data_IF_372851003104
#
_entry.id   IF_372851003104
#
_cell.length_a   1.000
_cell.length_b   1.000
_cell.length_c   1.000
_cell.angle_alpha   90.00
_cell.angle_beta   90.00
_cell.angle_gamma   90.00
#
_symmetry.space_group_name_H-M   'P 1'
#
loop_
_entity.id
_entity.type
_entity.pdbx_description
1 polymer ?
#
# COMPACT_ATOMS: atom_id res chain seq x y z
N UNK A 1 7.17 65.49 -12.29
CA UNK A 1 8.13 64.80 -11.59
C UNK A 1 7.64 63.75 -10.86
N UNK A 2 8.57 62.32 -10.91
CA UNK A 2 7.66 61.34 -10.34
C UNK A 2 7.17 60.26 -9.92
N UNK A 3 6.96 59.14 -10.59
CA UNK A 3 6.47 58.00 -10.18
C UNK A 3 5.85 57.64 -9.13
N UNK A 4 4.76 56.92 -8.91
CA UNK A 4 4.09 55.61 -8.04
C UNK A 4 2.66 55.74 -8.99
N UNK A 5 1.89 54.60 -8.11
CA UNK A 5 2.02 53.49 -8.01
C UNK A 5 1.35 51.85 -8.44
N UNK A 6 1.49 51.26 -8.63
CA UNK A 6 0.63 49.75 -9.39
C UNK A 6 -0.46 49.36 -8.27
N UNK A 7 -1.41 48.71 -9.40
CA UNK A 7 -1.33 46.88 -8.91
C UNK A 7 -2.59 46.99 -10.69
N UNK A 8 -1.80 46.11 -11.38
CA UNK A 8 -2.19 45.26 -12.10
C UNK A 8 -2.65 43.66 -11.16
N UNK A 9 -4.02 43.38 -10.63
CA UNK A 9 -4.68 42.49 -9.76
C UNK A 9 -4.29 40.74 -11.29
N UNK A 10 -3.31 40.30 -11.41
CA UNK A 10 -3.36 39.16 -12.08
C UNK A 10 -3.90 38.15 -11.30
N UNK A 11 -5.09 37.09 -11.69
CA UNK A 11 -5.16 36.03 -11.17
C UNK A 11 -4.62 35.30 -10.98
N UNK A 12 -3.99 34.57 -9.92
CA UNK A 12 -3.14 33.81 -9.61
C UNK A 12 -3.78 32.42 -9.40
N UNK A 13 -4.67 31.83 -10.64
CA UNK A 13 -4.89 30.66 -10.76
C UNK A 13 -3.59 29.57 -10.58
N UNK A 14 -3.50 29.62 -8.80
CA UNK A 14 -2.65 28.45 -8.70
C UNK A 14 -2.69 26.79 -9.67
N UNK A 15 -2.32 26.63 -10.46
CA UNK A 15 -2.41 24.87 -11.12
C UNK A 15 -1.19 24.58 -10.03
N UNK A 16 -1.62 23.75 -8.99
CA UNK A 16 -1.00 22.83 -8.29
C UNK A 16 -0.72 21.70 -9.46
N UNK A 17 -0.41 21.46 -10.15
CA UNK A 17 0.25 20.21 -11.14
C UNK A 17 -0.12 19.32 -9.94
N UNK A 18 -1.38 18.33 -9.72
CA UNK A 18 -2.02 17.63 -9.32
C UNK A 18 -1.01 15.78 -9.73
N UNK A 19 0.23 15.69 -9.06
CA UNK A 19 0.77 14.56 -9.43
C UNK A 19 0.11 13.41 -9.46
N UNK A 20 -0.40 12.91 -10.22
CA UNK A 20 -1.06 11.71 -10.14
C UNK A 20 -0.58 10.50 -9.81
N UNK A 21 -0.88 9.93 -8.61
CA UNK A 21 0.11 8.84 -8.30
C UNK A 21 -0.68 7.73 -7.73
N UNK A 22 -0.07 6.69 -8.19
CA UNK A 22 -0.99 5.13 -8.56
C UNK A 22 -1.03 3.97 -7.26
N UNK A 23 -0.29 4.70 -6.45
CA UNK A 23 -0.20 3.70 -5.26
C UNK A 23 -0.89 2.70 -4.53
N UNK A 24 -2.05 3.42 -4.41
CA UNK A 24 -2.80 2.39 -4.02
C UNK A 24 -2.97 1.28 -4.94
N UNK A 25 -3.19 1.56 -6.45
CA UNK A 25 -3.24 0.29 -7.49
C UNK A 25 -1.94 -0.15 -6.94
N UNK A 26 -0.43 -0.05 -7.17
CA UNK A 26 0.25 -0.65 -7.15
C UNK A 26 0.23 -1.29 -5.86
N UNK A 27 -0.27 -1.13 -4.73
CA UNK A 27 -0.20 -1.74 -3.12
C UNK A 27 -1.16 -2.98 -3.64
N UNK A 28 -2.51 -2.94 -4.24
CA UNK A 28 -3.14 -3.76 -4.37
C UNK A 28 -2.50 -5.21 -5.29
N UNK A 29 -2.22 -4.32 -6.74
CA UNK A 29 -1.44 -5.57 -7.15
C UNK A 29 -0.40 -6.25 -6.70
N UNK A 30 0.90 -5.33 -5.89
CA UNK A 30 1.85 -6.32 -5.43
C UNK A 30 1.36 -6.91 -4.42
N UNK A 31 0.17 -6.64 -3.82
CA UNK A 31 -0.69 -7.92 -2.62
C UNK A 31 -1.26 -9.13 -3.30
N UNK A 32 -1.69 -8.49 -4.55
CA UNK A 32 -2.22 -9.91 -5.52
C UNK A 32 -1.04 -11.16 -6.04
N UNK A 33 0.07 -10.13 -6.60
CA UNK A 33 1.13 -10.46 -6.95
C UNK A 33 2.18 -10.95 -5.89
N UNK A 34 2.33 -11.10 -5.07
CA UNK A 34 2.85 -11.76 -3.77
C UNK A 34 2.04 -13.27 -3.22
N UNK A 35 0.73 -12.64 -3.51
CA UNK A 35 -0.12 -13.81 -2.31
C UNK A 35 -0.56 -14.83 -3.33
N UNK A 36 -0.09 -14.52 -4.58
CA UNK A 36 -0.11 -15.86 -5.81
C UNK A 36 1.53 -16.10 -5.74
N UNK A 37 2.40 -15.92 -5.92
CA UNK A 37 3.18 -15.94 -6.33
C UNK A 37 4.38 -16.63 -4.90
N UNK A 38 3.57 -16.45 -3.83
CA UNK A 38 4.37 -16.88 -2.50
C UNK A 38 3.57 -17.97 -1.61
N UNK A 39 4.48 -19.28 -1.59
CA UNK A 39 3.80 -20.82 -0.81
C UNK A 39 3.59 -20.06 1.16
N UNK A 40 2.33 -20.40 1.32
CA UNK A 40 1.84 -19.90 2.37
C UNK A 40 2.09 -18.60 2.83
N UNK A 41 1.18 -17.60 2.20
CA UNK A 41 1.64 -15.98 1.99
C UNK A 41 0.42 -16.07 3.29
N UNK A 42 1.14 -15.72 4.40
CA UNK A 42 0.32 -14.78 5.47
C UNK A 42 0.39 -13.79 5.73
N UNK A 43 -0.41 -13.07 6.37
CA UNK A 43 -0.58 -10.92 6.94
C UNK A 43 1.29 -11.10 7.30
N UNK A 44 2.14 -11.81 8.14
CA UNK A 44 3.35 -11.11 8.45
C UNK A 44 4.27 -10.75 7.45
N UNK A 45 4.24 -12.51 6.50
CA UNK A 45 4.97 -12.62 5.58
C UNK A 45 4.66 -11.19 4.26
N UNK A 46 3.68 -11.14 3.75
CA UNK A 46 2.92 -10.14 3.26
C UNK A 46 3.46 -8.71 3.39
N UNK A 47 3.03 -8.14 4.50
CA UNK A 47 3.84 -6.76 4.87
C UNK A 47 6.01 -7.11 4.98
N UNK A 48 6.29 -8.35 5.31
CA UNK A 48 7.72 -8.36 4.57
C UNK A 48 8.29 -8.08 3.43
N UNK A 49 7.32 -8.79 2.39
CA UNK A 49 7.21 -8.64 0.91
C UNK A 49 7.41 -7.24 0.42
N UNK A 50 6.07 -6.58 1.22
CA UNK A 50 5.76 -5.45 0.59
C UNK A 50 6.79 -4.14 1.12
N UNK A 51 7.02 -4.16 2.57
CA UNK A 51 8.33 -3.63 3.18
C UNK A 51 9.64 -3.80 1.71
N UNK A 52 9.96 -4.79 1.89
CA UNK A 52 10.92 -5.23 0.66
C UNK A 52 11.32 -4.48 -0.61
N UNK A 53 9.88 -4.72 -0.87
CA UNK A 53 9.09 -3.89 -2.59
C UNK A 53 9.51 -2.36 -2.12
N UNK A 54 9.07 -1.65 -1.12
CA UNK A 54 9.38 -0.17 -1.18
C UNK A 54 10.39 -0.12 -0.79
N UNK A 55 11.32 -0.84 0.26
CA UNK A 55 12.68 -0.30 0.71
C UNK A 55 13.55 -0.52 -0.32
N UNK A 56 14.03 -1.91 -0.93
CA UNK A 56 14.73 -1.74 -2.06
C UNK A 56 14.44 -0.78 -3.21
N UNK A 57 13.23 -0.37 -3.73
CA UNK A 57 12.72 0.35 -4.79
C UNK A 57 13.53 1.99 -4.05
N UNK A 58 12.85 2.52 -2.86
CA UNK A 58 13.31 3.35 -2.29
C UNK A 58 14.98 3.68 -2.46
N UNK A 59 15.53 2.48 -1.95
CA UNK A 59 17.10 2.61 -2.24
C UNK A 59 18.08 2.93 -3.24
N UNK A 60 17.07 2.55 -4.13
CA UNK A 60 17.37 2.63 -6.00
C UNK A 60 17.02 4.10 -6.58
N UNK A 61 15.77 4.51 -6.34
CA UNK A 61 15.11 6.13 -6.75
C UNK A 61 14.77 6.61 -5.87
N UNK A 62 15.01 6.69 -4.49
CA UNK A 62 14.46 7.69 -3.50
C UNK A 62 13.06 7.68 -3.40
N UNK A 63 12.36 6.79 -4.08
CA UNK A 63 10.50 6.53 -4.00
C UNK A 63 10.42 5.18 -3.46
N UNK A 64 9.39 5.45 -2.77
CA UNK A 64 8.20 3.72 -2.46
C UNK A 64 7.75 3.27 -3.80
N UNK A 65 7.28 2.11 -3.59
CA UNK A 65 6.44 1.95 -4.86
C UNK A 65 4.90 1.94 -4.15
N UNK A 66 4.64 1.30 -2.78
CA UNK A 66 3.19 1.67 -2.25
C UNK A 66 2.86 2.77 -1.88
N UNK A 67 3.73 3.54 -1.19
CA UNK A 67 3.39 4.99 -0.08
C UNK A 67 3.20 4.01 1.20
N UNK A 68 3.64 3.29 1.61
CA UNK A 68 3.21 2.82 2.57
C UNK A 68 4.41 3.01 3.99
N UNK A 69 3.84 3.32 5.24
CA UNK A 69 4.79 3.60 5.74
C UNK A 69 4.45 2.76 7.17
N UNK A 70 6.07 2.23 7.14
CA UNK A 70 6.33 1.47 8.26
C UNK A 70 6.53 1.56 9.46
N UNK A 71 6.42 0.69 10.42
CA UNK A 71 6.61 1.13 12.46
C UNK A 71 7.66 0.07 12.44
N UNK A 72 8.42 0.00 13.15
CA UNK A 72 9.14 -1.51 14.03
C UNK A 72 8.45 -1.73 15.36
N UNK A 73 8.12 -3.22 14.91
CA UNK A 73 7.50 -4.00 15.73
C UNK A 73 8.17 -4.90 16.16
N UNK A 74 7.29 -5.73 16.99
CA UNK A 74 8.53 -6.96 17.81
C UNK A 74 8.97 -8.17 16.53
N UNK A 75 8.15 -8.06 15.83
CA UNK A 75 8.77 -9.36 14.35
C UNK A 75 8.92 -8.35 13.02
N UNK A 76 8.90 -6.99 13.21
CA UNK A 76 9.44 -6.56 12.09
C UNK A 76 8.85 -5.81 11.60
N UNK A 77 8.86 -4.39 10.57
CA UNK A 77 8.19 -3.78 9.74
C UNK A 77 7.21 -3.75 9.57
N UNK A 78 5.79 -3.14 10.14
CA UNK A 78 4.58 -3.43 10.12
C UNK A 78 4.03 -2.00 8.97
N UNK A 79 3.52 -1.95 8.09
CA UNK A 79 2.40 -0.92 7.34
C UNK A 79 1.71 -0.34 8.29
N UNK A 80 1.03 -0.11 9.26
CA UNK A 80 0.31 0.33 10.63
C UNK A 80 -1.35 0.46 9.79
N UNK A 81 -0.91 1.53 8.93
CA UNK A 81 -2.77 1.65 8.46
C UNK A 81 -2.88 0.79 7.75
N UNK A 82 -2.31 -0.23 6.78
CA UNK A 82 -2.80 -1.39 6.16
C UNK A 82 -3.53 -2.55 6.90
N UNK A 83 -2.46 -2.84 8.39
CA UNK A 83 -2.55 -3.46 9.38
C UNK A 83 -4.04 -3.93 9.96
N UNK A 84 -4.37 -2.03 10.36
CA UNK A 84 -5.64 -1.76 10.88
C UNK A 84 -7.15 -2.10 10.04
N UNK A 85 -6.61 -1.25 8.56
CA UNK A 85 -7.75 -1.29 7.54
C UNK A 85 -7.88 -3.00 7.58
N UNK A 86 -6.96 -4.33 7.59
CA UNK A 86 -7.02 -5.35 7.28
C UNK A 86 -7.80 -6.22 8.45
N UNK A 87 -7.53 -5.58 9.97
CA UNK A 87 -8.21 -6.35 11.14
C UNK A 87 -9.63 -5.40 11.54
N UNK A 88 -9.63 -4.89 11.08
CA UNK A 88 -11.01 -4.07 11.73
C UNK A 88 -12.01 -3.94 10.51
N UNK A 89 -11.87 -3.22 9.20
CA UNK A 89 -12.93 -3.48 7.89
C UNK A 89 -12.43 -3.08 6.61
N UNK A 90 -11.71 -4.00 6.10
CA UNK A 90 -10.81 -3.83 4.66
C UNK A 90 -11.69 -3.19 3.94
N UNK A 91 -11.28 -2.04 3.31
CA UNK A 91 -12.21 -1.47 1.93
C UNK A 91 -12.38 -2.01 1.26
N UNK A 92 -13.72 -2.13 0.14
CA UNK A 92 -14.20 -2.62 -0.91
C UNK A 92 -13.55 -2.87 -1.89
N UNK A 93 -12.53 -2.27 -1.97
CA UNK A 93 -11.03 -1.99 -2.93
C UNK A 93 -10.21 -3.03 -2.83
N UNK A 94 -9.68 -3.16 -1.59
CA UNK A 94 -8.93 -4.36 -1.12
C UNK A 94 -10.02 -5.32 -1.19
N UNK A 95 -10.99 -5.79 -0.47
CA UNK A 95 -11.65 -6.82 -0.31
C UNK A 95 -11.71 -7.53 -2.43
N UNK A 96 -11.80 -6.65 -3.12
CA UNK A 96 -12.14 -7.19 -4.26
C UNK A 96 -10.73 -7.83 -4.99
N UNK A 97 -9.93 -7.16 -4.28
CA UNK A 97 -8.47 -7.74 -4.56
C UNK A 97 -7.74 -9.18 -4.25
N UNK A 98 -8.19 -8.78 -2.41
CA UNK A 98 -7.79 -10.03 -1.56
C UNK A 98 -8.41 -10.75 -0.59
N UNK A 99 -9.11 -11.82 0.05
CA UNK A 99 -9.76 -12.32 0.50
C UNK A 99 -8.85 -12.90 1.98
N UNK A 100 -9.50 -12.49 3.00
CA UNK A 100 -8.57 -13.15 4.20
C UNK A 100 -9.79 -13.24 4.94
N UNK A 101 -9.08 -15.52 4.90
CA UNK A 101 -10.30 -16.18 5.80
C UNK A 101 -9.71 -16.32 6.82
N UNK A 102 -10.60 -15.80 7.91
CA UNK A 102 -10.77 -16.03 9.44
C UNK A 102 -10.98 -17.49 9.70
N UNK A 103 -10.44 -18.42 10.41
CA UNK A 103 -10.38 -20.07 10.27
C UNK A 103 -11.09 -20.23 11.60
N UNK A 104 -12.12 -20.93 11.88
CA UNK A 104 -12.55 -21.42 13.30
C UNK A 104 -11.23 -21.34 14.35
N UNK A 105 -11.11 -21.51 15.28
CA UNK A 105 -9.66 -21.66 16.47
C UNK A 105 -10.16 -23.61 16.72
N UNK A 106 -9.67 -24.29 15.75
CA UNK A 106 -9.65 -25.59 16.55
C UNK A 106 -8.44 -25.61 16.97
N UNK A 107 -8.58 -26.79 17.64
CA UNK A 107 -7.45 -26.93 18.99
C UNK A 107 -6.06 -26.92 18.86
N UNK A 108 -5.52 -26.79 17.66
CA UNK A 108 -3.95 -27.39 17.12
C UNK A 108 -3.40 -26.04 16.14
N UNK A 109 -4.22 -25.16 15.96
CA UNK A 109 -4.38 -24.64 14.85
C UNK A 109 -3.89 -23.17 15.02
N UNK A 110 -3.54 -22.49 16.41
CA UNK A 110 -2.93 -21.48 16.86
C UNK A 110 -1.45 -20.44 16.04
N UNK A 111 -0.69 -21.86 15.36
CA UNK A 111 0.25 -21.37 14.74
C UNK A 111 0.46 -21.22 13.35
N UNK A 112 -0.85 -21.45 13.07
CA UNK A 112 -1.08 -21.17 11.36
C UNK A 112 -1.33 -20.09 10.96
N UNK A 113 -0.96 -19.63 9.43
CA UNK A 113 -0.64 -17.97 9.52
C UNK A 113 -2.09 -17.75 8.77
N UNK A 114 -3.05 -16.28 8.77
CA UNK A 114 -4.00 -16.55 8.06
C UNK A 114 -4.42 -16.58 6.48
N UNK A 115 -4.79 -17.22 5.75
CA UNK A 115 -5.00 -17.44 4.85
C UNK A 115 -5.06 -16.60 4.06
N UNK A 116 -4.55 -16.36 2.66
CA UNK A 116 -4.92 -14.93 1.54
C UNK A 116 -5.00 -15.26 0.71
N UNK A 117 -6.11 -15.37 -0.21
CA UNK A 117 -6.30 -15.62 -1.16
C UNK A 117 -6.61 -14.37 -2.44
N UNK A 118 -6.03 -14.75 -3.52
CA UNK A 118 -6.37 -13.66 -4.65
C UNK A 118 -7.48 -13.51 -4.65
N UNK A 119 -7.97 -12.76 -5.42
CA UNK A 119 -9.29 -12.36 -6.26
C UNK A 119 -9.34 -11.57 -7.38
N UNK A 120 -8.28 -11.23 -7.34
CA UNK A 120 -7.92 -10.53 -9.01
C UNK A 120 -6.72 -10.67 -9.67
N UNK A 121 -6.55 -10.50 -10.92
CA UNK A 121 -5.21 -10.47 -11.71
C UNK A 121 -4.11 -9.42 -11.54
N UNK A 122 -3.63 -9.64 -11.52
CA UNK A 122 -1.87 -8.92 -11.82
C UNK A 122 -2.12 -7.94 -12.71
N UNK A 123 -1.80 -6.55 -12.67
CA UNK A 123 -2.18 -5.53 -13.57
C UNK A 123 -0.93 -4.87 -13.73
N UNK A 124 -0.05 -5.25 -14.89
CA UNK A 124 1.43 -4.83 -14.53
C UNK A 124 1.44 -3.20 -15.07
N UNK A 125 0.27 -2.72 -15.99
CA UNK A 125 0.33 -1.42 -16.05
C UNK A 125 0.19 -0.19 -15.12
N UNK A 126 0.38 -0.91 -13.60
CA UNK A 126 0.49 0.32 -13.02
C UNK A 126 1.96 0.66 -12.47
N UNK A 127 3.10 -0.62 -12.62
CA UNK A 127 4.40 -0.61 -12.14
C UNK A 127 5.48 0.28 -13.68
#
# INVERSE_FOLDING_TARGET
GILRLFKSGRDSHTYTAMLITHEREKLLNAMVFFVSKTKHCGVTKLFKLLNFLDFEHYKQTGRSVTGLDYFAWDYGPVPTALFFEIKDKPKDDLNSFVRFESRPPAEDDSKRPTKITPQHQFESKYF
#
